data_IF_758747285395
#
_entry.id   IF_758747285395
#
_cell.length_a   1.000
_cell.length_b   1.000
_cell.length_c   1.000
_cell.angle_alpha   90.00
_cell.angle_beta   90.00
_cell.angle_gamma   90.00
#
_symmetry.space_group_name_H-M   'P 1'
#
loop_
_entity.id
_entity.type
_entity.pdbx_description
1 polymer ?
#
# COMPACT_ATOMS: atom_id res chain seq x y z
N UNK A 1 -1.23 7.70 6.12
CA UNK A 1 -1.34 6.48 4.68
C UNK A 1 -1.60 7.27 3.85
N UNK A 2 -2.65 8.27 4.04
CA UNK A 2 -3.39 8.96 2.36
C UNK A 2 -2.87 10.04 1.58
N UNK A 3 -1.71 10.78 2.20
CA UNK A 3 -0.38 11.73 1.52
C UNK A 3 0.14 10.40 0.90
N UNK A 4 0.46 9.15 1.04
CA UNK A 4 1.40 8.48 0.29
C UNK A 4 0.55 8.06 -0.75
N UNK A 5 -0.86 7.56 -0.51
CA UNK A 5 -1.46 7.04 -1.74
C UNK A 5 -2.02 8.05 -2.81
N UNK A 6 -2.35 9.72 -2.65
CA UNK A 6 -2.10 10.33 -3.08
C UNK A 6 -0.82 10.57 -3.95
N UNK A 7 0.07 10.42 -3.54
CA UNK A 7 1.12 10.98 -4.18
C UNK A 7 1.44 9.82 -5.29
N UNK A 8 1.18 8.73 -5.03
CA UNK A 8 1.44 7.47 -5.74
C UNK A 8 0.09 7.86 -6.85
N UNK A 9 -1.09 8.11 -6.22
CA UNK A 9 -2.20 7.82 -7.71
C UNK A 9 -1.86 9.38 -7.82
N UNK A 10 -1.60 10.37 -7.81
CA UNK A 10 -0.63 11.47 -8.77
C UNK A 10 0.05 11.30 -10.21
N UNK A 11 0.92 9.81 -9.22
CA UNK A 11 2.17 9.77 -10.22
C UNK A 11 1.95 8.81 -11.30
N UNK A 12 1.05 7.90 -11.00
CA UNK A 12 -0.10 6.60 -12.03
C UNK A 12 -0.42 7.89 -12.82
N UNK A 13 -1.31 8.58 -12.51
CA UNK A 13 -2.17 9.75 -13.40
C UNK A 13 -1.66 10.36 -14.16
N UNK A 14 -0.10 10.82 -14.02
CA UNK A 14 0.70 11.95 -14.59
C UNK A 14 0.92 10.82 -16.32
N UNK A 15 1.82 9.56 -15.82
CA UNK A 15 1.91 8.33 -16.45
C UNK A 15 1.19 7.93 -17.59
N UNK A 16 -0.34 7.81 -16.96
CA UNK A 16 -1.57 7.70 -17.91
C UNK A 16 -1.20 8.91 -18.82
N UNK A 17 -1.52 10.20 -18.59
CA UNK A 17 -2.06 11.31 -19.21
C UNK A 17 -0.79 11.39 -20.17
N UNK A 18 0.45 10.82 -19.97
CA UNK A 18 1.61 11.01 -20.95
C UNK A 18 1.11 9.78 -21.92
N UNK A 19 0.03 8.93 -21.84
CA UNK A 19 0.43 8.29 -22.76
C UNK A 19 0.77 6.46 -22.13
N UNK A 20 1.21 6.64 -21.33
CA UNK A 20 1.35 4.92 -20.67
C UNK A 20 0.51 4.56 -20.03
N UNK A 21 -0.09 2.89 -20.59
CA UNK A 21 -0.83 1.82 -20.03
C UNK A 21 0.04 1.63 -18.94
N UNK A 22 -0.23 1.90 -17.82
CA UNK A 22 0.10 1.26 -16.45
C UNK A 22 -0.55 -0.32 -16.14
N UNK A 23 -0.32 -1.11 -16.05
CA UNK A 23 -1.10 -2.59 -15.56
C UNK A 23 -1.21 -1.83 -13.76
N UNK A 24 -2.42 -2.04 -13.71
CA UNK A 24 -2.85 -2.49 -12.42
C UNK A 24 -2.15 -2.99 -11.27
N UNK A 25 -1.58 -4.02 -11.53
CA UNK A 25 -0.93 -4.90 -11.04
C UNK A 25 0.79 -4.17 -10.54
N UNK A 26 1.35 -3.13 -11.61
CA UNK A 26 2.58 -2.78 -11.60
C UNK A 26 2.20 -1.43 -10.41
N UNK A 27 1.27 -0.70 -10.46
CA UNK A 27 0.94 0.43 -9.46
C UNK A 27 0.82 -0.41 -7.95
N UNK A 28 0.45 -1.67 -7.63
CA UNK A 28 -0.06 -2.04 -6.58
C UNK A 28 2.06 -2.71 -6.42
N UNK A 29 3.00 -3.00 -7.08
CA UNK A 29 3.95 -3.20 -6.48
C UNK A 29 4.94 -2.49 -6.56
N UNK A 30 4.40 -1.25 -7.33
CA UNK A 30 5.56 -0.18 -6.69
C UNK A 30 4.95 0.72 -5.47
N UNK A 31 3.71 0.23 -5.23
CA UNK A 31 3.14 1.06 -4.11
C UNK A 31 4.42 0.33 -3.13
N UNK A 32 4.33 -0.96 -2.91
CA UNK A 32 4.43 -1.87 -2.04
C UNK A 32 5.90 -1.97 -1.62
N UNK A 33 6.46 -1.22 -3.04
CA UNK A 33 7.97 -1.56 -2.79
C UNK A 33 8.18 -0.01 -2.09
N UNK A 34 7.92 1.60 -2.32
CA UNK A 34 8.12 2.16 -1.67
C UNK A 34 7.32 2.30 -0.07
N UNK A 35 6.65 1.18 0.27
CA UNK A 35 6.85 0.73 1.85
C UNK A 35 7.76 0.96 2.74
N UNK A 36 7.96 1.75 4.00
CA UNK A 36 8.62 1.17 4.62
C UNK A 36 8.66 -0.21 5.61
N UNK A 37 9.63 -0.60 6.16
CA UNK A 37 9.67 -2.14 6.81
C UNK A 37 8.45 -2.51 7.91
N UNK A 38 8.49 -1.82 8.31
CA UNK A 38 7.35 -1.64 9.21
C UNK A 38 5.59 -2.03 8.37
N UNK A 39 5.87 -2.08 6.90
CA UNK A 39 4.60 -2.85 6.11
C UNK A 39 5.38 -4.53 5.63
N UNK A 40 5.99 -5.07 5.96
CA UNK A 40 6.67 -6.34 5.91
C UNK A 40 5.50 -7.12 6.02
N UNK A 41 4.99 -7.50 6.89
CA UNK A 41 3.96 -8.61 7.24
C UNK A 41 2.67 -8.51 6.13
N UNK A 42 2.31 -6.97 5.42
CA UNK A 42 1.48 -6.23 4.41
C UNK A 42 2.01 -6.96 2.88
N UNK A 43 3.06 -6.55 2.93
CA UNK A 43 3.82 -7.17 1.86
C UNK A 43 3.92 -8.29 1.44
N UNK A 44 4.13 -9.12 2.94
CA UNK A 44 4.27 -10.70 2.16
C UNK A 44 2.98 -11.11 2.32
N UNK A 45 1.66 -10.55 2.90
CA UNK A 45 0.56 -11.18 2.73
C UNK A 45 -0.22 -10.74 1.46
N UNK A 46 0.39 -9.75 0.67
CA UNK A 46 -0.46 -9.39 -0.26
C UNK A 46 0.51 -10.43 -2.14
N UNK A 47 1.99 -10.42 -1.47
CA UNK A 47 2.72 -11.63 -2.23
C UNK A 47 2.25 -13.01 -2.39
N UNK A 48 2.15 -13.44 -1.26
CA UNK A 48 1.55 -14.84 -1.01
C UNK A 48 0.12 -15.05 -1.05
N UNK A 49 -0.66 -14.55 -1.12
CA UNK A 49 -1.63 -14.42 -1.28
C UNK A 49 -2.64 -13.57 -2.23
N UNK A 50 -2.42 -13.47 -3.52
CA UNK A 50 -2.15 -12.69 -4.69
C UNK A 50 -3.34 -13.04 -6.04
N UNK A 51 -4.87 -13.31 -5.47
CA UNK A 51 -5.86 -13.03 -6.71
C UNK A 51 -5.35 -11.98 -7.39
N UNK A 52 -6.30 -11.33 -8.65
CA UNK A 52 -6.03 -10.47 -9.21
C UNK A 52 -6.47 -9.30 -8.05
N UNK A 53 -6.03 -8.78 -7.54
CA UNK A 53 -6.41 -7.61 -6.83
C UNK A 53 -6.23 -6.22 -7.37
N UNK A 54 -7.39 -5.52 -6.94
CA UNK A 54 -7.71 -4.46 -7.81
C UNK A 54 -7.70 -3.27 -7.10
N UNK A 55 -6.60 -1.77 -7.19
CA UNK A 55 -6.06 -0.93 -6.12
C UNK A 55 -7.86 -0.64 -5.24
N UNK A 56 -9.29 -1.17 -5.90
CA UNK A 56 -10.28 -0.15 -4.89
C UNK A 56 -10.28 -1.22 -4.13
N UNK A 57 -9.66 -2.96 -3.96
CA UNK A 57 -9.58 -3.51 -3.09
C UNK A 57 -7.95 -3.63 -1.93
N UNK A 58 -7.17 -3.48 -2.64
CA UNK A 58 -6.20 -2.90 -1.99
C UNK A 58 -6.19 -1.39 -0.81
N UNK A 59 -6.11 -0.26 -1.34
CA UNK A 59 -6.64 0.90 -0.93
C UNK A 59 -6.99 0.67 0.68
N UNK A 60 -8.63 -0.12 0.99
CA UNK A 60 -8.90 -0.28 2.16
C UNK A 60 -8.04 -1.29 3.14
N UNK A 61 -7.66 -2.12 2.53
CA UNK A 61 -6.47 -2.84 3.10
C UNK A 61 -5.08 -2.57 3.61
N UNK A 62 -4.54 -1.72 2.54
CA UNK A 62 -3.34 -0.52 3.44
C UNK A 62 -3.51 0.18 4.82
N UNK A 63 -5.24 1.01 4.47
CA UNK A 63 -5.49 1.99 5.47
C UNK A 63 -6.41 0.70 6.97
N UNK A 64 -6.55 0.13 6.88
CA UNK A 64 -6.38 -1.61 7.43
C UNK A 64 -5.35 -1.42 8.37
N UNK A 65 -4.65 -1.84 7.89
CA UNK A 65 -2.67 -2.14 7.86
C UNK A 65 -2.36 -1.13 9.23
N UNK A 66 -2.71 0.14 8.00
CA UNK A 66 -1.96 1.48 8.84
C UNK A 66 -2.66 1.71 10.59
N UNK A 67 -3.93 1.50 10.58
CA UNK A 67 -4.65 1.72 11.60
C UNK A 67 -3.93 0.05 12.48
N UNK A 68 -3.80 -1.05 11.83
CA UNK A 68 -3.11 -2.17 12.70
C UNK A 68 -1.79 -1.98 13.54
N UNK A 69 -0.75 -1.16 12.60
CA UNK A 69 0.47 -0.87 12.95
C UNK A 69 0.42 0.34 14.14
N UNK A 70 -0.50 1.31 13.99
CA UNK A 70 -0.81 2.31 15.22
C UNK A 70 -1.49 1.77 16.54
N UNK A 71 -2.13 0.71 16.23
CA UNK A 71 -2.39 0.34 17.37
C UNK A 71 -1.53 -0.99 17.81
N UNK A 72 -0.56 -1.66 16.77
CA UNK A 72 0.54 -1.91 17.87
C UNK A 72 1.77 -1.24 18.27
N UNK A 73 1.97 -0.23 17.57
CA UNK A 73 2.92 0.58 18.15
C UNK A 73 2.26 1.10 20.02
N UNK A 74 0.87 1.63 19.78
CA UNK A 74 0.21 2.05 20.76
C UNK A 74 0.30 0.95 22.08
N UNK A 75 0.25 -0.44 21.41
CA UNK A 75 0.82 -1.06 23.08
C UNK A 75 1.75 -1.65 23.01
N UNK A 76 2.48 -1.66 22.06
CA UNK A 76 4.27 -1.58 22.46
C UNK A 76 4.74 -0.45 23.17
N UNK A 77 4.32 0.58 23.25
CA UNK A 77 4.35 1.65 24.25
C UNK A 77 4.03 1.71 26.17
N UNK A 78 2.75 0.89 26.02
CA UNK A 78 1.63 0.55 27.36
C UNK A 78 2.11 -0.66 28.09
N UNK A 79 3.59 -1.04 27.78
CA UNK A 79 4.12 -2.08 28.24
C UNK A 79 5.69 -1.53 28.57
N UNK A 80 6.00 -0.44 28.69
CA UNK A 80 7.62 0.21 28.80
C UNK A 80 7.37 1.35 30.24
#
# INVERSE_FOLDING_TARGET
>A
MQQYLSKIKLKVDTLIAAGCTLDTEDVIIYTLNGLPTSYQSFKTTIRTNLPPLSPDDFYPLLCSEETNLENEAARAIHYV
#
